data_IF_626501528406
#
_entry.id   IF_626501528406
#
_cell.length_a   1.000
_cell.length_b   1.000
_cell.length_c   1.000
_cell.angle_alpha   90.00
_cell.angle_beta   90.00
_cell.angle_gamma   90.00
#
_symmetry.space_group_name_H-M   'P 1'
#
loop_
_entity.id
_entity.type
_entity.pdbx_description
1 polymer ?
#
# COMPACT_ATOMS: atom_id res chain seq x y z
N UNK A 1 -7.66 66.09 6.33
CA UNK A 1 -6.49 64.98 6.33
C UNK A 1 -6.88 63.64 7.17
N UNK A 2 -7.41 63.17 6.47
CA UNK A 2 -7.81 61.61 6.98
C UNK A 2 -6.86 60.21 7.01
N UNK A 3 -5.98 60.33 7.90
CA UNK A 3 -4.83 59.12 7.90
C UNK A 3 -5.83 57.86 7.42
N UNK A 4 -5.36 57.19 6.21
CA UNK A 4 -6.02 55.63 6.04
C UNK A 4 -5.57 54.78 6.05
N UNK A 5 -5.02 53.89 7.55
CA UNK A 5 -4.22 52.46 8.09
C UNK A 5 -5.13 51.57 7.53
N UNK A 6 -3.99 51.32 6.13
CA UNK A 6 -4.24 49.39 5.95
C UNK A 6 -3.95 48.39 6.52
N UNK A 7 -4.83 47.71 6.82
CA UNK A 7 -4.62 46.71 7.86
C UNK A 7 -4.38 45.69 7.50
N UNK A 8 -3.17 45.26 7.01
CA UNK A 8 -2.41 43.89 6.14
C UNK A 8 -2.95 42.97 7.20
N UNK A 9 -3.94 41.98 7.22
CA UNK A 9 -4.61 40.49 7.74
C UNK A 9 -3.41 39.73 6.85
N UNK A 10 -2.39 39.26 7.80
CA UNK A 10 -1.73 38.38 7.37
C UNK A 10 -2.54 37.32 8.11
N UNK A 11 -2.79 36.15 7.07
CA UNK A 11 -3.86 34.84 7.21
C UNK A 11 -2.29 34.01 7.04
N UNK A 12 -2.23 33.70 8.23
CA UNK A 12 -1.03 32.73 8.83
C UNK A 12 -1.62 31.04 8.79
N UNK A 13 -1.83 30.28 7.61
CA UNK A 13 -2.15 29.24 6.91
C UNK A 13 -1.43 28.04 7.66
N UNK A 14 -2.01 28.01 9.30
CA UNK A 14 -1.12 26.76 10.25
C UNK A 14 -1.44 25.35 8.95
N UNK A 15 -0.54 24.90 8.70
CA UNK A 15 -0.69 23.64 8.31
C UNK A 15 -0.41 22.64 9.18
N UNK A 16 -1.31 22.22 9.92
CA UNK A 16 -1.80 21.15 11.15
C UNK A 16 -1.61 19.58 10.60
N UNK A 17 0.20 19.26 10.48
CA UNK A 17 0.82 18.11 10.35
C UNK A 17 -0.39 17.37 11.29
N UNK A 18 -0.96 16.36 10.41
CA UNK A 18 -1.77 15.47 11.11
C UNK A 18 -0.35 14.27 11.60
N UNK A 19 0.08 14.46 12.36
CA UNK A 19 0.60 13.31 13.05
C UNK A 19 -0.42 12.44 13.61
N UNK A 20 -0.70 11.11 12.54
CA UNK A 20 -1.56 10.40 12.81
C UNK A 20 -1.93 9.70 13.94
N UNK A 21 -2.15 9.54 14.68
CA UNK A 21 -2.59 9.00 16.21
C UNK A 21 -1.46 7.05 15.76
N UNK A 22 -1.11 7.07 16.64
CA UNK A 22 -0.60 5.31 16.59
C UNK A 22 -1.44 4.89 16.94
N UNK A 23 -1.64 3.37 15.82
CA UNK A 23 -2.89 2.76 15.70
C UNK A 23 -2.32 1.67 16.38
N UNK A 24 -3.43 1.13 17.35
CA UNK A 24 -3.12 0.01 18.46
C UNK A 24 -4.01 -1.23 17.84
N UNK A 25 -3.64 -2.07 17.33
CA UNK A 25 -4.51 -3.83 17.03
C UNK A 25 -5.25 -3.88 18.19
N UNK A 26 -6.53 -4.26 18.16
CA UNK A 26 -7.25 -5.12 18.75
C UNK A 26 -7.72 -6.07 18.48
N UNK A 27 -6.51 -6.99 17.79
CA UNK A 27 -7.07 -8.40 17.49
C UNK A 27 -7.31 -9.45 18.40
N UNK A 28 -8.73 -10.23 17.98
CA UNK A 28 -9.01 -11.21 19.04
C UNK A 28 -7.86 -12.15 18.95
N UNK A 29 -6.99 -12.58 19.65
CA UNK A 29 -6.19 -13.38 19.78
C UNK A 29 -6.41 -14.67 20.18
N UNK A 30 -7.83 -15.17 20.47
CA UNK A 30 -8.44 -16.52 20.89
C UNK A 30 -8.39 -16.90 19.78
N UNK A 31 -8.82 -16.40 18.58
CA UNK A 31 -8.77 -16.74 17.76
C UNK A 31 -7.24 -16.88 16.22
N UNK A 32 -6.65 -17.70 16.73
CA UNK A 32 -5.36 -18.04 16.07
C UNK A 32 -4.95 -19.42 15.69
N UNK A 33 -4.71 -19.20 14.60
CA UNK A 33 -4.56 -20.76 13.49
C UNK A 33 -3.04 -20.97 13.09
N UNK A 34 -2.00 -20.19 14.32
CA UNK A 34 -1.01 -20.22 14.05
C UNK A 34 -0.34 -19.87 15.66
N UNK A 35 0.69 -20.36 15.91
CA UNK A 35 1.18 -19.80 17.22
C UNK A 35 1.40 -18.67 17.36
N UNK A 36 0.65 -17.52 17.77
CA UNK A 36 1.00 -16.08 18.10
C UNK A 36 2.49 -15.60 18.63
N UNK A 37 3.50 -16.11 19.38
CA UNK A 37 4.60 -16.18 19.83
C UNK A 37 5.43 -16.42 18.52
N UNK A 38 4.80 -16.82 17.46
CA UNK A 38 5.81 -17.26 15.89
C UNK A 38 5.61 -15.35 14.96
N UNK A 39 4.43 -14.27 15.68
CA UNK A 39 4.34 -13.72 15.01
C UNK A 39 5.18 -12.30 15.53
N UNK A 40 6.34 -12.17 14.70
CA UNK A 40 7.44 -11.16 15.71
C UNK A 40 7.06 -9.53 15.04
N UNK A 41 7.92 -8.66 15.64
CA UNK A 41 7.83 -7.32 15.25
C UNK A 41 8.87 -7.49 14.14
N UNK A 42 8.42 -6.36 13.52
CA UNK A 42 9.20 -6.19 12.08
C UNK A 42 9.92 -4.67 12.25
N UNK A 43 9.70 -3.92 13.41
CA UNK A 43 10.20 -2.96 13.96
C UNK A 43 8.93 -1.73 14.11
N UNK A 44 8.65 -1.28 12.80
CA UNK A 44 7.66 -0.44 12.76
C UNK A 44 6.32 -0.73 13.54
N UNK A 45 5.64 0.18 14.01
CA UNK A 45 4.25 0.35 14.90
C UNK A 45 3.32 0.41 13.95
N UNK A 46 2.11 -0.36 13.85
CA UNK A 46 0.87 -0.28 13.06
C UNK A 46 0.56 0.81 11.70
N UNK A 47 0.41 0.77 10.53
CA UNK A 47 0.74 1.92 9.79
C UNK A 47 2.11 2.96 10.00
N UNK A 48 2.95 2.33 10.59
CA UNK A 48 4.30 2.89 10.84
C UNK A 48 4.94 3.43 9.24
N UNK A 49 4.57 1.97 8.44
CA UNK A 49 4.98 1.99 6.92
C UNK A 49 3.42 2.42 6.34
N UNK A 50 3.01 3.82 5.87
CA UNK A 50 1.84 3.86 5.55
C UNK A 50 1.10 3.36 4.16
N UNK A 51 -0.15 2.51 4.13
CA UNK A 51 -0.91 2.16 3.23
C UNK A 51 -0.96 3.25 2.02
N UNK A 52 -1.36 2.75 0.95
CA UNK A 52 -1.65 3.85 0.28
C UNK A 52 -3.70 3.79 -0.20
N UNK A 53 -4.23 4.51 0.26
CA UNK A 53 -5.51 4.12 0.34
C UNK A 53 -6.19 5.00 -0.54
N UNK A 54 -5.73 5.92 -1.35
CA UNK A 54 -6.12 7.07 -2.40
C UNK A 54 -5.07 7.13 -3.48
N UNK A 55 -4.58 6.12 -4.15
CA UNK A 55 -3.76 6.34 -4.83
C UNK A 55 -4.01 6.52 -6.06
N UNK A 56 -3.24 7.83 -6.70
CA UNK A 56 -3.04 8.41 -7.61
C UNK A 56 -2.27 8.06 -9.07
N UNK A 57 -3.16 7.88 -10.30
CA UNK A 57 -2.09 7.39 -11.38
C UNK A 57 -2.11 8.81 -12.39
N UNK A 58 -1.01 8.30 -13.29
CA UNK A 58 -0.41 8.92 -14.05
C UNK A 58 -0.54 8.08 -15.33
N UNK A 59 -0.44 8.66 -16.85
CA UNK A 59 -0.20 7.61 -17.71
C UNK A 59 1.59 7.21 -18.14
N UNK A 60 1.52 6.30 -18.94
CA UNK A 60 2.93 5.65 -18.86
C UNK A 60 4.07 6.72 -19.52
N UNK A 61 3.56 7.61 -20.28
CA UNK A 61 4.10 8.28 -20.70
C UNK A 61 4.65 9.59 -19.64
N UNK A 62 3.91 9.92 -19.35
CA UNK A 62 3.93 11.10 -17.87
C UNK A 62 5.26 10.19 -16.86
N UNK A 63 4.96 9.06 -16.73
CA UNK A 63 5.84 8.07 -15.75
C UNK A 63 6.87 8.00 -16.10
N UNK A 64 7.43 7.94 -17.67
CA UNK A 64 8.52 8.25 -18.08
C UNK A 64 9.70 9.06 -17.63
N UNK A 65 8.92 10.03 -17.28
CA UNK A 65 9.97 11.42 -16.59
C UNK A 65 10.93 11.39 -15.66
N UNK A 66 10.00 10.06 -14.36
CA UNK A 66 10.84 10.15 -13.57
C UNK A 66 10.94 8.20 -12.80
N UNK A 67 10.41 7.15 -14.02
CA UNK A 67 10.66 5.97 -13.37
C UNK A 67 11.30 5.51 -14.85
N UNK A 68 12.72 5.03 -14.53
CA UNK A 68 13.67 4.53 -15.71
C UNK A 68 12.93 3.23 -16.13
N UNK A 69 13.19 3.45 -17.35
CA UNK A 69 13.16 1.97 -18.38
C UNK A 69 13.27 0.54 -17.83
N UNK A 70 14.73 0.33 -16.85
CA UNK A 70 14.35 -1.19 -16.17
C UNK A 70 13.72 -1.47 -15.07
N UNK A 71 13.31 0.02 -14.21
CA UNK A 71 12.83 -0.14 -12.86
C UNK A 71 11.84 -1.07 -13.05
N UNK A 72 11.32 -1.79 -12.01
CA UNK A 72 10.32 -3.23 -11.88
C UNK A 72 9.32 -2.36 -11.27
N UNK A 73 7.88 -3.22 -11.62
CA UNK A 73 7.00 -2.55 -11.67
C UNK A 73 6.42 -3.71 -11.33
N UNK A 74 5.96 -4.16 -10.32
CA UNK A 74 4.38 -4.68 -10.20
C UNK A 74 3.25 -4.70 -10.75
N UNK A 75 2.93 -5.56 -11.70
CA UNK A 75 1.74 -5.14 -12.97
C UNK A 75 0.47 -6.15 -13.01
N UNK A 76 -0.81 -5.64 -13.14
CA UNK A 76 -1.55 -6.50 -13.11
C UNK A 76 -2.48 -6.07 -14.04
N UNK A 77 -4.11 -6.21 -14.48
CA UNK A 77 -5.06 -6.13 -15.75
C UNK A 77 -6.25 -6.89 -14.58
N UNK A 78 -7.44 -6.61 -14.45
CA UNK A 78 -8.64 -6.26 -14.33
C UNK A 78 -9.68 -6.08 -14.95
N UNK A 79 -10.22 -6.74 -16.12
CA UNK A 79 -11.16 -6.63 -17.14
C UNK A 79 -10.95 -5.42 -18.11
N UNK A 80 -9.26 -5.32 -18.27
CA UNK A 80 -8.92 -4.29 -19.65
C UNK A 80 -8.57 -2.92 -18.79
N UNK A 81 -8.37 -2.87 -17.29
CA UNK A 81 -7.33 -2.12 -16.65
C UNK A 81 -6.41 -1.95 -16.48
N UNK A 82 -5.51 -2.01 -17.29
CA UNK A 82 -3.95 -2.34 -16.41
C UNK A 82 -3.34 -1.79 -16.10
N UNK A 83 -2.57 -2.06 -14.59
CA UNK A 83 -1.87 -1.15 -14.24
C UNK A 83 -0.73 -1.14 -13.45
N UNK A 84 0.08 -0.45 -13.46
CA UNK A 84 2.06 -0.95 -13.16
C UNK A 84 2.15 -0.17 -11.68
N UNK A 85 2.13 -0.20 -10.48
CA UNK A 85 2.84 -0.54 -9.21
C UNK A 85 4.42 -0.43 -8.88
N UNK A 86 5.04 0.77 -9.60
CA UNK A 86 6.75 1.42 -8.91
C UNK A 86 6.73 0.71 -8.02
N UNK A 87 8.03 -0.79 -7.77
CA UNK A 87 8.49 -1.22 -6.50
C UNK A 87 8.81 -0.12 -5.75
N UNK A 88 9.52 1.10 -6.34
CA UNK A 88 10.13 2.06 -5.61
C UNK A 88 9.20 2.63 -4.23
N UNK A 89 7.99 2.80 -5.36
CA UNK A 89 7.38 3.25 -4.39
C UNK A 89 6.56 2.11 -2.91
N UNK A 90 6.35 1.23 -3.37
CA UNK A 90 5.72 -0.13 -3.00
C UNK A 90 6.93 -0.38 -1.89
N UNK A 91 7.77 -0.04 -1.87
CA UNK A 91 9.02 -0.24 -0.72
C UNK A 91 8.95 0.33 0.53
N UNK A 92 8.27 1.76 0.29
CA UNK A 92 8.07 2.54 1.26
C UNK A 92 6.41 2.53 2.15
N UNK A 93 5.92 1.57 1.11
CA UNK A 93 4.44 1.81 1.46
C UNK A 93 3.92 0.35 1.54
N UNK A 94 4.61 -0.77 1.03
CA UNK A 94 4.07 -1.65 0.85
C UNK A 94 2.71 -2.69 0.98
N UNK A 95 2.09 -1.74 0.91
CA UNK A 95 -0.21 -2.24 0.81
C UNK A 95 -0.62 -0.71 -0.19
N UNK A 96 -1.36 -1.08 -1.41
CA UNK A 96 -2.19 -0.25 -2.04
C UNK A 96 -3.57 -0.46 -2.04
N UNK A 97 -3.98 0.10 -1.45
CA UNK A 97 -5.47 -0.30 -1.62
C UNK A 97 -6.30 0.16 -2.89
N UNK A 98 -6.54 -0.35 -3.90
CA UNK A 98 -7.13 0.00 -5.46
C UNK A 98 -8.06 -0.57 -5.73
N UNK A 99 -8.92 0.24 -6.72
CA UNK A 99 -10.18 -0.23 -7.66
C UNK A 99 -9.61 -0.31 -8.93
N UNK A 100 -9.26 -1.64 -9.57
CA UNK A 100 -8.84 -1.80 -10.99
C UNK A 100 -10.36 -2.22 -11.61
N UNK A 101 -10.54 -1.99 -12.61
CA UNK A 101 -11.80 -2.49 -13.30
C UNK A 101 -13.01 -2.69 -12.71
N UNK A 102 -12.98 -2.00 -11.37
CA UNK A 102 -14.28 -1.86 -10.79
C UNK A 102 -14.47 -3.17 -9.74
N UNK A 103 -13.31 -3.56 -9.21
CA UNK A 103 -12.81 -4.87 -9.02
C UNK A 103 -12.24 -4.01 -7.67
N UNK A 104 -12.50 -4.05 -6.08
CA UNK A 104 -11.79 -4.04 -5.27
C UNK A 104 -10.31 -4.78 -5.15
N UNK A 105 -9.17 -3.73 -5.04
CA UNK A 105 -7.75 -4.56 -4.82
C UNK A 105 -7.09 -4.40 -3.53
N UNK A 106 -6.17 -5.09 -3.24
CA UNK A 106 -4.87 -4.49 -2.09
C UNK A 106 -3.39 -5.76 -3.23
N UNK A 107 -2.91 -4.30 -3.26
CA UNK A 107 -1.65 -4.64 -4.03
C UNK A 107 -0.66 -4.78 -2.78
N UNK A 108 0.48 -5.63 -2.51
CA UNK A 108 1.27 -5.57 -1.44
C UNK A 108 2.56 -5.93 -1.99
N UNK A 109 3.81 -5.78 -1.17
CA UNK A 109 5.03 -5.70 -1.36
C UNK A 109 5.61 -6.15 -0.08
N UNK A 110 6.45 -7.67 0.20
CA UNK A 110 7.17 -7.38 0.83
C UNK A 110 8.58 -7.06 0.70
N UNK A 111 9.43 -6.02 1.05
CA UNK A 111 11.03 -5.65 0.84
C UNK A 111 11.94 -6.73 1.31
N UNK A 112 11.63 -7.32 2.15
CA UNK A 112 12.89 -8.42 3.32
C UNK A 112 12.16 -9.66 2.04
N UNK A 113 11.07 -9.89 1.81
CA UNK A 113 11.34 -11.24 0.93
C UNK A 113 11.38 -10.34 -1.06
N UNK A 114 11.29 -9.63 -1.15
CA UNK A 114 11.05 -9.34 -2.17
C UNK A 114 10.02 -9.81 -2.57
N UNK A 115 8.87 -10.08 -2.49
CA UNK A 115 7.26 -10.69 -2.86
C UNK A 115 6.70 -9.82 -3.24
N UNK A 116 5.44 -9.57 -3.86
CA UNK A 116 5.00 -8.85 -5.25
C UNK A 116 3.54 -9.40 -4.97
N UNK A 117 2.20 -9.15 -4.43
CA UNK A 117 1.70 -10.06 -5.06
C UNK A 117 -0.19 -8.89 -4.25
N UNK A 118 -1.05 -9.47 -5.34
CA UNK A 118 -2.02 -8.71 -5.82
C UNK A 118 -3.26 -9.81 -4.94
N UNK A 119 -4.81 -9.42 -4.53
CA UNK A 119 -5.35 -10.20 -4.08
C UNK A 119 -6.72 -8.96 -4.74
N UNK A 120 -7.98 -9.54 -4.48
CA UNK A 120 -9.46 -9.22 -4.67
C UNK A 120 -9.69 -9.00 -2.54
N UNK A 121 -9.74 -7.80 -2.55
CA UNK A 121 -10.17 -7.59 -0.89
C UNK A 121 -11.35 -6.93 -0.27
N UNK A 122 -12.45 -8.34 -1.11
CA UNK A 122 -13.71 -8.32 -0.97
C UNK A 122 -13.82 -9.86 -0.14
N UNK A 123 -14.19 -10.08 1.10
CA UNK A 123 -14.48 -10.86 2.35
C UNK A 123 -15.74 -11.25 2.60
N UNK A 124 -16.55 -12.17 2.43
CA UNK A 124 -18.22 -12.44 2.68
C UNK A 124 -18.96 -10.97 2.35
N UNK A 125 -18.17 -10.49 1.30
CA UNK A 125 -19.32 -9.17 0.60
C UNK A 125 -19.35 -8.12 1.00
N UNK A 126 -17.74 -8.06 1.81
CA UNK A 126 -17.24 -6.96 2.88
C UNK A 126 -16.27 -6.73 2.16
N UNK A 127 -16.25 -5.26 1.76
CA UNK A 127 -14.38 -4.63 1.38
C UNK A 127 -13.95 -4.35 2.34
N UNK A 128 -12.62 -4.67 2.19
CA UNK A 128 -12.00 -4.70 3.54
C UNK A 128 -10.82 -3.63 3.26
N UNK A 129 -10.24 -3.08 4.04
CA UNK A 129 -8.71 -1.86 3.54
C UNK A 129 -7.94 -2.23 4.18
N UNK A 130 -6.65 -2.60 3.74
CA UNK A 130 -5.15 -3.28 4.27
C UNK A 130 -4.52 -2.06 4.92
N UNK A 131 -3.92 -2.50 6.00
CA UNK A 131 -2.80 -1.69 6.41
C UNK A 131 -1.27 -2.29 6.72
N UNK A 132 -0.33 -2.27 7.05
CA UNK A 132 0.77 -2.65 7.43
C UNK A 132 0.42 -3.18 9.24
N UNK A 133 1.16 -4.37 9.42
CA UNK A 133 1.19 -4.48 11.14
C UNK A 133 1.61 -4.22 11.80
N UNK A 134 3.13 -3.53 10.88
CA UNK A 134 4.83 -3.74 11.74
C UNK A 134 4.99 -5.30 12.24
N UNK A 135 4.21 -5.87 12.17
CA UNK A 135 5.16 -7.75 12.31
C UNK A 135 5.26 -8.67 11.26
N UNK A 136 5.58 -9.46 10.78
CA UNK A 136 6.48 -10.49 10.53
C UNK A 136 5.61 -11.79 11.19
N UNK A 137 5.31 -12.98 10.13
CA UNK A 137 5.10 -14.41 10.59
C UNK A 137 6.35 -15.22 9.45
N UNK A 138 6.52 -15.80 9.82
CA UNK A 138 7.66 -16.73 8.58
C UNK A 138 8.77 -16.12 7.73
N UNK A 139 9.45 -14.56 8.46
CA UNK A 139 9.73 -13.84 7.99
C UNK A 139 9.32 -13.15 6.67
N UNK A 140 7.86 -12.86 6.77
CA UNK A 140 6.75 -12.54 5.13
C UNK A 140 6.08 -11.30 5.97
N UNK A 141 5.56 -10.55 5.58
CA UNK A 141 4.82 -9.03 5.57
C UNK A 141 3.50 -9.66 6.47
N UNK A 142 3.27 -9.43 7.69
CA UNK A 142 1.78 -9.33 8.27
C UNK A 142 0.90 -8.05 8.16
N UNK A 143 0.39 -8.50 7.28
CA UNK A 143 -1.28 -7.21 7.09
C UNK A 143 -2.45 -7.51 7.91
N UNK A 144 -2.77 -6.47 8.34
CA UNK A 144 -4.01 -6.14 8.87
C UNK A 144 -5.03 -5.76 7.93
N UNK A 145 -6.19 -6.28 8.04
CA UNK A 145 -7.44 -5.39 7.82
C UNK A 145 -8.35 -3.95 9.00
N UNK A 146 -8.57 -3.37 8.41
CA UNK A 146 -9.13 -2.04 9.41
C UNK A 146 -10.26 -2.14 10.12
N UNK A 147 -10.96 -3.05 9.24
CA UNK A 147 -12.45 -3.23 9.78
C UNK A 147 -12.20 -4.04 11.02
N UNK A 148 -11.57 -5.77 11.21
CA UNK A 148 -11.56 -6.02 12.10
C UNK A 148 -10.24 -6.38 13.18
N UNK A 149 -9.41 -5.44 12.58
CA UNK A 149 -7.96 -5.67 12.92
C UNK A 149 -7.32 -7.46 12.79
N UNK A 150 -7.63 -8.37 12.06
CA UNK A 150 -7.46 -9.34 11.81
C UNK A 150 -6.33 -9.57 11.18
N UNK A 151 -5.28 -10.07 11.28
CA UNK A 151 -3.91 -10.27 10.84
C UNK A 151 -3.84 -11.38 9.60
N UNK A 152 -3.54 -11.41 8.61
CA UNK A 152 -3.23 -11.60 7.34
C UNK A 152 -2.02 -11.87 6.94
N UNK A 153 -1.50 -13.22 6.60
CA UNK A 153 -0.33 -13.70 6.38
C UNK A 153 -0.71 -12.96 4.43
N UNK A 154 0.72 -12.27 4.23
CA UNK A 154 0.49 -11.50 2.89
C UNK A 154 0.99 -13.02 1.62
N UNK A 155 2.19 -13.79 2.07
CA UNK A 155 2.39 -14.83 1.02
C UNK A 155 1.08 -15.73 0.72
N UNK A 156 -0.01 -15.87 1.85
CA UNK A 156 -0.68 -16.71 1.67
C UNK A 156 -2.08 -16.24 1.06
N UNK A 157 -1.81 -14.84 1.58
CA UNK A 157 -3.33 -13.86 1.28
C UNK A 157 -4.46 -14.62 2.27
N UNK A 158 -4.01 -15.48 3.49
CA UNK A 158 -4.95 -16.21 4.84
C UNK A 158 -5.05 -15.00 6.05
N UNK A 159 -6.24 -14.61 6.24
CA UNK A 159 -6.32 -14.33 7.89
C UNK A 159 -5.44 -15.33 8.68
N UNK A 160 -4.82 -14.99 9.53
CA UNK A 160 -3.96 -15.95 10.24
C UNK A 160 -4.38 -15.86 12.03
N UNK A 161 -4.95 -14.21 12.33
CA UNK A 161 -5.44 -14.23 13.61
C UNK A 161 -6.61 -13.67 13.64
N UNK A 162 -7.58 -13.82 14.16
CA UNK A 162 -8.71 -12.64 14.30
C UNK A 162 -10.22 -13.22 14.00
N UNK A 163 -10.98 -12.38 13.87
CA UNK A 163 -12.30 -12.50 13.35
C UNK A 163 -12.49 -13.38 12.13
N UNK A 164 -11.48 -12.99 11.37
CA UNK A 164 -11.52 -13.84 9.88
C UNK A 164 -10.41 -14.75 9.95
N UNK A 165 -9.89 -15.35 11.17
CA UNK A 165 -9.13 -16.32 11.31
C UNK A 165 -9.38 -17.55 10.27
N UNK A 166 -8.83 -17.79 9.09
CA UNK A 166 -9.64 -19.19 7.92
C UNK A 166 -9.80 -18.02 6.35
N UNK A 167 -10.06 -17.13 6.73
CA UNK A 167 -10.33 -16.18 5.25
C UNK A 167 -9.13 -16.57 4.20
N UNK A 168 -9.29 -16.61 3.17
CA UNK A 168 -8.15 -15.79 1.96
C UNK A 168 -9.11 -15.40 1.13
N UNK A 169 -8.18 -14.36 0.70
CA UNK A 169 -7.95 -13.47 0.02
C UNK A 169 -8.03 -14.16 -1.47
N UNK A 170 -8.86 -13.67 -2.51
CA UNK A 170 -9.06 -14.45 -3.92
C UNK A 170 -7.07 -13.52 -4.63
N UNK A 171 -6.56 -14.47 -5.53
CA UNK A 171 -5.63 -14.24 -5.53
C UNK A 171 -5.93 -13.59 -7.26
N UNK A 172 -5.18 -12.44 -7.40
CA UNK A 172 -5.07 -11.41 -8.83
C UNK A 172 -3.99 -11.46 -9.45
N UNK A 173 -3.73 -12.50 -10.45
CA UNK A 173 -2.35 -12.85 -11.13
C UNK A 173 -2.00 -11.48 -11.50
N UNK A 174 -0.83 -11.03 -11.06
CA UNK A 174 0.41 -10.22 -11.08
C UNK A 174 1.69 -10.45 -11.52
N UNK A 175 2.65 -9.40 -12.40
CA UNK A 175 3.85 -10.11 -12.64
C UNK A 175 4.27 -8.83 -12.03
N UNK A 176 5.82 -8.84 -12.17
CA UNK A 176 7.05 -7.94 -11.77
C UNK A 176 7.68 -8.45 -13.39
N UNK A 177 7.56 -7.00 -13.75
CA UNK A 177 8.27 -6.84 -15.00
C UNK A 177 8.86 -5.71 -15.18
N UNK A 178 10.10 -5.28 -16.22
CA UNK A 178 10.22 -3.97 -16.35
C UNK A 178 9.36 -2.78 -17.06
N UNK A 179 9.85 -1.31 -16.26
CA UNK A 179 8.47 -0.51 -16.59
C UNK A 179 8.86 -0.43 -17.99
N UNK A 180 9.62 -0.68 -19.18
CA UNK A 180 10.03 -0.66 -20.11
C UNK A 180 8.81 -1.85 -21.21
N UNK A 181 8.97 -3.05 -20.62
CA UNK A 181 8.23 -4.31 -21.01
C UNK A 181 7.04 -4.12 -21.00
N UNK A 182 6.06 -3.30 -20.07
CA UNK A 182 5.42 -3.52 -19.48
C UNK A 182 4.17 -2.22 -20.43
N UNK A 183 4.58 -0.54 -20.50
CA UNK A 183 4.67 0.25 -21.13
C UNK A 183 4.36 -0.03 -22.92
N UNK A 184 5.50 -1.05 -22.95
CA UNK A 184 5.32 -1.56 -24.48
C UNK A 184 3.97 -2.41 -24.79
N UNK A 185 3.24 -2.75 -23.92
CA UNK A 185 2.03 -3.54 -24.52
C UNK A 185 0.83 -2.73 -23.38
N UNK A 186 1.32 -1.92 -22.85
CA UNK A 186 -0.12 -1.01 -21.91
C UNK A 186 0.33 0.45 -22.57
N UNK A 187 0.55 0.72 -23.42
CA UNK A 187 0.14 2.35 -23.72
C UNK A 187 -0.74 3.22 -22.99
N UNK A 188 -2.02 2.77 -22.79
CA UNK A 188 -3.16 3.53 -22.56
C UNK A 188 -3.49 3.25 -20.57
N UNK A 189 -2.48 2.00 -20.35
CA UNK A 189 -2.17 1.78 -19.04
C UNK A 189 -2.22 3.03 -18.03
N UNK A 190 -2.20 2.63 -16.92
CA UNK A 190 -1.93 3.57 -15.41
C UNK A 190 -0.78 3.08 -14.60
N UNK A 191 -0.20 4.14 -14.31
CA UNK A 191 1.25 4.03 -13.63
C UNK A 191 0.99 4.54 -12.01
N UNK A 192 1.11 3.92 -11.00
CA UNK A 192 1.18 4.65 -9.75
C UNK A 192 1.83 5.74 -9.58
N UNK A 193 1.37 7.11 -9.06
CA UNK A 193 2.13 7.86 -9.31
C UNK A 193 2.94 8.07 -8.09
N UNK A 194 4.42 9.14 -7.88
CA UNK A 194 4.91 9.67 -6.72
C UNK A 194 3.92 10.55 -5.51
N UNK A 195 2.59 10.59 -6.20
CA UNK A 195 1.68 11.77 -4.98
C UNK A 195 0.77 10.90 -4.61
N UNK A 196 1.08 10.07 -3.45
CA UNK A 196 1.03 9.20 -2.66
C UNK A 196 0.25 10.08 -1.17
N UNK A 197 0.27 10.81 -1.40
CA UNK A 197 -0.10 12.15 -0.25
C UNK A 197 1.19 11.93 0.98
N UNK A 198 2.45 11.24 0.70
CA UNK A 198 3.48 11.12 1.90
C UNK A 198 4.44 11.64 1.30
N UNK A 199 5.74 12.17 1.44
CA UNK A 199 6.67 12.50 1.86
C UNK A 199 7.84 11.63 1.77
N UNK A 200 8.09 10.37 0.75
CA UNK A 200 9.31 10.19 0.50
C UNK A 200 10.38 10.26 -0.19
N UNK A 201 11.39 9.59 0.01
CA UNK A 201 12.83 9.33 -1.12
C UNK A 201 12.53 8.71 -2.12
N UNK A 202 11.29 8.24 -3.31
CA UNK A 202 11.19 7.77 -4.02
C UNK A 202 12.28 7.06 -4.82
N UNK A 203 13.04 6.15 -4.91
CA UNK A 203 14.00 5.77 -5.91
C UNK A 203 15.18 5.51 -5.15
N UNK A 204 15.44 5.38 -3.64
CA UNK A 204 15.88 5.03 -2.52
C UNK A 204 15.95 3.75 -1.98
N UNK A 205 16.37 3.12 -1.57
CA UNK A 205 16.09 1.72 -0.56
C UNK A 205 15.90 2.15 0.84
N UNK A 206 15.11 2.01 1.28
CA UNK A 206 14.85 2.68 2.85
C UNK A 206 15.83 1.16 3.38
N UNK A 207 15.56 0.04 3.07
CA UNK A 207 16.17 -1.01 3.95
C UNK A 207 17.94 -1.18 3.20
N UNK A 208 18.46 -0.42 2.98
CA UNK A 208 19.66 -0.42 2.69
C UNK A 208 20.60 0.48 3.78
N UNK A 209 20.93 -0.30 4.80
CA UNK A 209 22.02 0.45 5.96
C UNK A 209 23.35 0.29 5.62
#
# INVERSE_FOLDING_TARGET
>A
MRDWILALSILVALALAHAGEAVTLRTDIARALVPVEEIVSGGPPPDGIPAIDRPVFVSPAAAAAWLAAREPVLALEVKGDARAYPLQILMWHEIVNDMVGGVPVTVTFCPLCNSGIAFERTVDGTMLDFGTSGKLYQSDLVMYDRQSHSLWAQMEGRAIVGAHAGARLALIPANTLSFEEWRASHRDGKVLSRDTGYSRSYGTNPYES
#
